data_IF_632656577470
#
_entry.id   IF_632656577470
#
_cell.length_a   1.000
_cell.length_b   1.000
_cell.length_c   1.000
_cell.angle_alpha   90.00
_cell.angle_beta   90.00
_cell.angle_gamma   90.00
#
_symmetry.space_group_name_H-M   'P 1'
#
loop_
_entity.id
_entity.type
_entity.pdbx_description
1 polymer ?
#
# COMPACT_ATOMS: atom_id res chain seq x y z
N UNK A 1 -2.28 -15.90 -5.75
CA UNK A 1 -3.22 -15.37 -5.26
C UNK A 1 -3.20 -14.77 -6.66
N UNK A 2 -4.46 -14.01 -7.44
CA UNK A 2 -4.47 -13.33 -8.42
C UNK A 2 -5.03 -12.24 -7.76
N UNK A 3 -4.88 -10.83 -8.89
CA UNK A 3 -5.62 -9.72 -8.72
C UNK A 3 -7.17 -9.65 -8.42
N UNK A 4 -8.00 -10.13 -8.86
CA UNK A 4 -9.22 -10.68 -8.67
C UNK A 4 -9.56 -11.34 -7.78
N UNK A 5 -9.11 -12.59 -6.84
CA UNK A 5 -8.84 -12.65 -5.83
C UNK A 5 -9.18 -11.88 -4.54
N UNK A 6 -7.79 -10.67 -4.90
CA UNK A 6 -7.35 -10.19 -3.79
C UNK A 6 -8.20 -8.98 -3.88
N UNK A 7 -8.84 -8.05 -4.39
CA UNK A 7 -9.58 -7.21 -4.81
C UNK A 7 -11.05 -8.11 -4.08
N UNK A 8 -11.50 -8.85 -4.57
CA UNK A 8 -12.53 -9.72 -3.71
C UNK A 8 -12.13 -9.66 -2.14
N UNK A 9 -10.83 -10.21 -1.56
CA UNK A 9 -10.84 -10.08 -0.35
C UNK A 9 -10.57 -8.69 0.28
N UNK A 10 -9.89 -7.42 -0.64
CA UNK A 10 -9.79 -6.14 0.01
C UNK A 10 -11.04 -5.36 0.39
N UNK A 11 -12.42 -5.98 -0.55
CA UNK A 11 -13.56 -5.67 -0.75
C UNK A 11 -14.57 -5.70 0.32
N UNK A 12 -13.83 -7.04 1.26
CA UNK A 12 -14.74 -8.17 1.70
C UNK A 12 -14.06 -7.73 3.65
N UNK A 13 -14.81 -8.34 4.24
CA UNK A 13 -14.27 -8.08 5.89
C UNK A 13 -13.30 -9.01 6.40
N UNK A 14 -12.45 -9.72 4.90
CA UNK A 14 -11.69 -10.49 5.34
C UNK A 14 -10.08 -10.04 4.74
N UNK A 15 -9.36 -10.19 5.97
CA UNK A 15 -7.50 -10.11 5.63
C UNK A 15 -6.65 -10.65 4.59
N UNK A 16 -5.70 -9.86 4.34
CA UNK A 16 -4.93 -10.50 3.47
C UNK A 16 -3.37 -10.50 4.33
N UNK A 17 -2.44 -11.19 3.90
CA UNK A 17 -0.76 -10.87 4.45
C UNK A 17 -0.65 -10.31 3.55
N UNK A 18 0.39 -9.28 3.88
CA UNK A 18 1.35 -8.29 3.56
C UNK A 18 2.49 -8.52 2.35
N UNK A 19 2.56 -10.06 3.08
CA UNK A 19 3.30 -11.16 2.13
C UNK A 19 2.45 -11.48 0.74
N UNK A 20 1.49 -12.07 1.19
CA UNK A 20 0.62 -12.62 -0.29
C UNK A 20 0.20 -11.09 -1.22
N UNK A 21 0.14 -9.89 -0.63
CA UNK A 21 0.31 -8.76 -1.39
C UNK A 21 1.19 -8.61 -2.26
N UNK A 22 2.11 -8.40 -1.84
CA UNK A 22 3.62 -8.62 -2.08
C UNK A 22 3.76 -9.69 -3.20
N UNK A 23 3.55 -10.59 -3.03
CA UNK A 23 4.02 -11.69 -4.22
C UNK A 23 2.67 -11.46 -5.60
N UNK A 24 1.68 -11.62 -5.33
CA UNK A 24 0.49 -10.79 -5.71
C UNK A 24 1.36 -9.71 -7.12
N UNK A 25 1.36 -8.87 -6.58
CA UNK A 25 2.31 -7.50 -7.02
C UNK A 25 3.54 -8.41 -7.70
N UNK A 26 4.39 -8.79 -7.31
CA UNK A 26 5.30 -9.38 -8.05
C UNK A 26 4.93 -10.54 -9.05
N UNK A 27 4.12 -11.12 -9.13
CA UNK A 27 3.66 -11.91 -10.29
C UNK A 27 2.44 -11.60 -11.32
N UNK A 28 1.98 -10.21 -10.89
CA UNK A 28 1.11 -9.83 -11.87
C UNK A 28 1.20 -8.15 -12.70
N UNK A 29 1.93 -7.93 -11.96
CA UNK A 29 2.40 -6.55 -12.21
C UNK A 29 4.13 -6.20 -12.30
N UNK A 30 4.55 -5.53 -13.09
CA UNK A 30 5.79 -5.03 -13.34
C UNK A 30 5.78 -3.44 -12.56
N UNK A 31 7.00 -3.80 -11.71
CA UNK A 31 7.31 -2.55 -10.47
C UNK A 31 8.93 -1.78 -10.73
N UNK A 32 8.57 -0.80 -10.81
CA UNK A 32 9.64 0.01 -10.16
C UNK A 32 9.86 1.00 -9.76
N UNK A 33 11.13 0.49 -8.95
CA UNK A 33 11.14 1.49 -7.96
C UNK A 33 11.19 2.72 -8.02
N UNK A 34 11.02 3.80 -7.13
CA UNK A 34 10.55 4.99 -7.11
C UNK A 34 10.45 5.58 -5.90
N UNK A 35 10.95 7.08 -6.03
CA UNK A 35 11.20 8.20 -4.85
C UNK A 35 9.52 8.39 -4.75
N UNK A 36 8.49 8.50 -3.29
CA UNK A 36 7.85 9.82 -3.17
C UNK A 36 7.52 10.25 -1.77
N UNK A 37 6.51 11.19 -2.00
CA UNK A 37 6.10 11.95 -0.32
C UNK A 37 4.88 10.87 0.07
N UNK A 38 4.70 10.90 1.38
CA UNK A 38 2.87 10.66 1.84
C UNK A 38 3.39 11.82 3.16
N UNK A 39 2.47 13.00 3.18
CA UNK A 39 2.57 13.98 4.08
C UNK A 39 3.77 14.54 4.12
N UNK A 40 4.56 13.98 5.23
CA UNK A 40 5.46 14.98 5.43
C UNK A 40 6.69 13.90 5.47
N UNK A 41 6.51 12.33 5.19
CA UNK A 41 7.52 11.44 4.71
C UNK A 41 8.20 11.23 3.56
N UNK A 42 9.43 11.76 3.54
CA UNK A 42 9.71 11.33 2.31
C UNK A 42 10.84 9.85 1.92
N UNK A 43 10.06 9.18 0.81
CA UNK A 43 10.98 8.08 0.91
C UNK A 43 11.68 8.16 -0.42
N UNK A 44 12.79 7.55 -0.38
CA UNK A 44 13.88 7.60 -1.36
C UNK A 44 13.44 5.91 -2.41
N UNK A 45 13.93 6.02 -3.57
CA UNK A 45 13.70 5.02 -4.49
C UNK A 45 14.38 3.68 -3.62
N UNK A 46 15.18 3.68 -2.51
CA UNK A 46 15.62 2.18 -1.92
C UNK A 46 14.94 2.09 -1.11
N UNK A 47 13.73 2.74 -0.22
CA UNK A 47 13.08 2.86 0.88
C UNK A 47 11.59 2.59 0.62
N UNK A 48 11.26 1.74 1.86
CA UNK A 48 9.17 1.65 2.08
C UNK A 48 8.89 1.20 0.26
N UNK A 49 9.64 0.42 -0.63
CA UNK A 49 9.29 0.34 -2.00
C UNK A 49 7.51 -0.55 -1.97
N UNK A 50 7.41 -1.77 -0.58
CA UNK A 50 6.38 -1.98 -0.15
C UNK A 50 5.27 -1.06 0.02
N UNK A 51 5.20 0.25 0.32
CA UNK A 51 4.16 0.76 0.67
C UNK A 51 3.72 1.53 -0.69
N UNK A 52 4.93 1.80 -1.75
CA UNK A 52 4.54 2.56 -3.05
C UNK A 52 3.97 1.43 -3.79
N UNK A 53 4.20 0.22 -3.85
CA UNK A 53 3.49 -0.83 -4.56
C UNK A 53 2.28 -0.73 -4.23
N UNK A 54 1.54 -0.79 -2.91
CA UNK A 54 0.40 -0.61 -2.25
C UNK A 54 -0.12 0.61 -2.49
N UNK A 55 0.08 1.95 -2.72
CA UNK A 55 -0.02 3.24 -3.12
C UNK A 55 -0.49 3.03 -4.34
N UNK A 56 0.21 2.55 -5.21
CA UNK A 56 0.13 2.40 -6.70
C UNK A 56 -1.15 1.15 -7.16
N UNK A 57 -0.78 0.48 -6.25
CA UNK A 57 -2.20 -0.72 -6.70
C UNK A 57 -3.42 -0.13 -6.17
N UNK A 58 -3.35 0.15 -5.36
CA UNK A 58 -4.81 1.25 -4.67
C UNK A 58 -5.10 2.25 -5.59
N UNK A 59 -4.49 3.07 -6.09
CA UNK A 59 -4.63 4.09 -6.95
C UNK A 59 -5.67 3.39 -8.17
N UNK A 60 -4.65 2.36 -8.80
CA UNK A 60 -4.94 1.35 -10.23
C UNK A 60 -6.59 1.26 -9.97
N UNK A 61 -6.38 0.37 -9.23
CA UNK A 61 -7.75 -0.08 -8.88
C UNK A 61 -8.97 0.79 -8.32
N UNK A 62 -8.81 1.92 -8.09
CA UNK A 62 -9.69 2.83 -7.30
C UNK A 62 -10.14 2.73 -6.10
N UNK A 63 -9.29 2.36 -5.13
CA UNK A 63 -9.46 1.29 -3.79
C UNK A 63 -9.82 2.94 -3.21
N UNK A 64 -10.90 2.75 -2.27
CA UNK A 64 -11.22 3.56 -0.76
C UNK A 64 -9.92 3.56 -0.06
N UNK A 65 -9.37 4.48 1.20
CA UNK A 65 -8.47 4.68 1.72
C UNK A 65 -8.45 3.53 2.47
N UNK A 66 -9.50 3.06 3.12
CA UNK A 66 -9.58 1.91 4.14
C UNK A 66 -9.19 0.54 3.42
N UNK A 67 -9.75 0.57 2.01
CA UNK A 67 -9.47 -0.90 1.11
C UNK A 67 -7.94 -0.99 1.00
N UNK A 68 -7.42 0.44 0.48
CA UNK A 68 -6.00 0.57 0.56
C UNK A 68 -4.97 0.38 1.82
N UNK A 69 -5.73 0.41 2.82
CA UNK A 69 -4.64 0.33 4.42
C UNK A 69 -4.96 -1.50 4.57
N UNK A 70 -5.79 -2.00 4.06
CA UNK A 70 -6.17 -3.63 4.13
C UNK A 70 -4.97 -3.84 3.70
N UNK A 71 -4.51 -3.57 2.30
CA UNK A 71 -3.69 -3.77 1.43
C UNK A 71 -1.91 -4.46 2.61
N UNK A 72 -2.10 -3.36 2.92
CA UNK A 72 -0.77 -3.39 4.45
C UNK A 72 -0.80 -4.78 5.76
N UNK A 73 -1.50 -5.73 5.57
CA UNK A 73 -2.27 -6.25 6.27
C UNK A 73 -2.20 -6.50 7.18
N UNK A 74 -0.97 -7.13 8.41
CA UNK A 74 -0.71 -6.92 9.82
C UNK A 74 -0.37 -6.12 9.89
N UNK A 75 0.40 -5.17 9.03
CA UNK A 75 1.42 -3.86 9.50
C UNK A 75 0.39 -3.26 9.49
N UNK A 76 -1.03 -2.81 9.00
CA UNK A 76 -2.03 -1.86 9.22
C UNK A 76 -2.62 -2.49 10.69
N UNK A 77 -3.02 -3.73 11.28
CA UNK A 77 -3.69 -4.40 12.16
C UNK A 77 -2.83 -3.97 13.22
N UNK A 78 -1.18 -3.97 13.40
CA UNK A 78 -0.20 -3.59 14.33
C UNK A 78 -0.38 -2.33 14.62
N UNK A 79 -0.23 -0.94 13.57
CA UNK A 79 -0.94 -0.05 13.33
C UNK A 79 -1.85 0.43 14.34
N UNK A 80 -2.64 0.01 13.90
CA UNK A 80 -4.45 0.04 14.62
C UNK A 80 -4.27 -0.70 16.75
N UNK A 81 -3.60 -1.47 17.12
CA UNK A 81 -3.42 -1.92 17.92
C UNK A 81 -2.31 -1.37 18.77
N UNK A 82 -1.47 -0.46 18.01
CA UNK A 82 -0.73 0.32 19.14
C UNK A 82 -0.90 1.69 18.56
N UNK A 83 -1.72 2.45 18.65
CA UNK A 83 -1.93 3.93 18.36
C UNK A 83 -1.05 4.79 19.59
N UNK A 84 -0.51 4.70 20.07
CA UNK A 84 0.51 5.43 21.29
C UNK A 84 2.18 5.61 20.55
N UNK A 85 2.36 4.61 20.04
CA UNK A 85 3.57 3.82 18.90
C UNK A 85 3.64 5.42 17.80
N UNK A 86 4.83 5.93 17.77
CA UNK A 86 4.81 7.03 16.70
C UNK A 86 5.94 6.69 15.87
N UNK A 87 6.58 5.98 15.78
CA UNK A 87 7.55 5.55 15.13
C UNK A 87 7.97 4.43 14.10
N UNK A 88 6.77 3.63 14.35
CA UNK A 88 6.65 2.37 13.16
C UNK A 88 5.86 2.80 12.23
N UNK A 89 6.11 2.10 10.72
CA UNK A 89 5.37 1.87 9.56
C UNK A 89 4.45 3.64 9.26
N UNK A 90 5.38 4.05 9.43
CA UNK A 90 5.27 5.87 9.33
C UNK A 90 4.35 6.22 7.89
N UNK A 91 4.42 5.37 6.83
CA UNK A 91 3.65 5.53 5.62
C UNK A 91 1.71 5.18 5.58
N UNK A 92 2.01 3.85 7.01
CA UNK A 92 0.50 3.74 6.90
C UNK A 92 -0.17 4.79 7.97
N UNK A 93 1.08 5.19 8.94
CA UNK A 93 0.44 6.36 10.25
C UNK A 93 0.26 7.27 9.23
N UNK A 94 0.66 8.10 8.26
CA UNK A 94 0.83 9.70 7.47
C UNK A 94 -0.79 9.10 6.35
N UNK A 95 -0.81 8.12 6.41
CA UNK A 95 -1.75 7.62 5.01
C UNK A 95 -3.35 7.96 5.55
N UNK A 96 -3.40 7.41 7.15
CA UNK A 96 -4.16 7.25 8.04
C UNK A 96 -4.65 9.05 8.36
N UNK A 97 -3.53 9.38 8.26
CA UNK A 97 -4.46 10.91 8.31
C UNK A 97 -4.55 11.98 7.09
N UNK A 98 -3.52 11.82 6.28
CA UNK A 98 -3.58 13.06 5.02
C UNK A 98 -4.28 11.96 3.60
N UNK A 99 -4.25 10.90 3.52
CA UNK A 99 -4.96 9.68 3.06
C UNK A 99 -3.96 9.96 1.50
N UNK A 100 -5.40 10.11 -0.10
CA UNK A 100 -4.78 10.27 -0.84
C UNK A 100 -4.01 11.92 -1.37
N UNK A 101 -4.73 12.97 -0.66
CA UNK A 101 -4.75 14.23 -0.61
C UNK A 101 -2.77 14.57 0.07
N UNK A 102 -2.63 13.75 0.48
CA UNK A 102 -1.23 13.54 0.90
C UNK A 102 -0.20 13.03 0.11
N UNK A 103 -0.21 12.21 -0.80
CA UNK A 103 0.52 11.48 -1.27
C UNK A 103 0.82 11.99 -2.47
N UNK A 104 2.08 12.29 -2.66
CA UNK A 104 2.85 12.47 -4.46
C UNK A 104 3.88 11.28 -4.56
N UNK A 105 3.23 10.67 -5.50
CA UNK A 105 3.65 9.29 -6.11
C UNK A 105 3.58 9.67 -7.43
N UNK A 106 4.23 9.00 -8.14
CA UNK A 106 4.67 8.46 -9.61
C UNK A 106 3.33 7.02 -10.05
N UNK A 107 2.40 7.19 -9.90
CA UNK A 107 1.39 5.99 -10.41
C UNK A 107 1.63 5.10 -11.15
N UNK A 108 2.69 5.72 -12.49
CA UNK A 108 2.87 4.90 -13.74
C UNK A 108 3.98 4.04 -13.25
N UNK A 109 4.32 3.96 -12.57
CA UNK A 109 5.58 3.07 -11.53
C UNK A 109 5.12 1.62 -11.20
N UNK A 110 3.85 1.40 -11.31
CA UNK A 110 3.16 -0.08 -11.38
C UNK A 110 2.56 -0.11 -13.23
N UNK A 111 2.65 -1.36 -13.85
CA UNK A 111 1.92 -1.52 -14.85
C UNK A 111 1.48 -3.01 -14.88
N UNK A 112 0.67 -3.61 -15.19
CA UNK A 112 -0.04 -4.99 -15.51
C UNK A 112 1.00 -5.58 -16.52
N UNK A 113 1.56 -6.65 -16.18
CA UNK A 113 2.36 -8.23 -16.70
C UNK A 113 1.36 -8.45 -17.61
N UNK A 114 1.51 -8.49 -18.71
CA UNK A 114 1.03 -9.01 -20.05
C UNK A 114 1.41 -10.12 -20.04
#
# INVERSE_FOLDING_TARGET
MNTAQCLKIIRSESEISFSDFIELIDNEYWFSNIAFENGNILNSINENQGSAKVFCFGRMHSLSKQETLKCFGEHYKSVLESPEDTKSHLNIRSFIENSWKGLLIDYDALTIKN
#
